data_IF_034583928015
#
_entry.id   IF_034583928015
#
_cell.length_a   1.000
_cell.length_b   1.000
_cell.length_c   1.000
_cell.angle_alpha   90.00
_cell.angle_beta   90.00
_cell.angle_gamma   90.00
#
_symmetry.space_group_name_H-M   'P 1'
#
loop_
_entity.id
_entity.type
_entity.pdbx_description
1 polymer ?
#
# COMPACT_ATOMS: atom_id res chain seq x y z
N UNK A 1 -4.99 -4.86 -10.38
CA UNK A 1 -4.17 -5.38 -10.81
C UNK A 1 -4.52 -7.07 -10.49
N UNK A 2 -3.88 -7.82 -11.26
CA UNK A 2 -4.79 -9.10 -11.86
C UNK A 2 -3.85 -10.06 -11.21
N UNK A 3 -4.27 -11.20 -10.11
CA UNK A 3 -3.38 -12.39 -9.99
C UNK A 3 -3.83 -13.52 -10.56
N UNK A 4 -2.48 -14.59 -11.11
CA UNK A 4 -3.11 -15.42 -11.90
C UNK A 4 -2.97 -16.41 -10.86
N UNK A 5 -4.28 -16.62 -10.91
CA UNK A 5 -4.40 -17.75 -9.78
C UNK A 5 -3.97 -19.64 -10.07
N UNK A 6 -3.84 -19.76 -11.70
CA UNK A 6 -3.78 -21.22 -12.19
C UNK A 6 -2.44 -20.72 -12.01
N UNK A 7 -1.87 -22.72 -12.44
CA UNK A 7 0.11 -23.23 -12.62
C UNK A 7 0.17 -22.78 -13.61
N UNK A 8 -0.34 -21.62 -14.75
CA UNK A 8 0.53 -21.33 -15.70
C UNK A 8 1.42 -20.84 -15.99
N UNK A 9 2.89 -21.53 -16.50
CA UNK A 9 4.20 -21.14 -16.55
C UNK A 9 4.34 -19.74 -16.81
N UNK A 10 4.86 -19.11 -16.56
CA UNK A 10 5.13 -17.18 -17.12
C UNK A 10 5.74 -16.86 -18.53
N UNK A 11 6.48 -18.00 -18.77
CA UNK A 11 6.82 -18.49 -20.05
C UNK A 11 5.60 -18.62 -21.03
N UNK A 12 4.90 -19.69 -20.59
CA UNK A 12 3.92 -19.92 -21.72
C UNK A 12 2.60 -19.05 -21.67
N UNK A 13 3.00 -17.66 -20.60
CA UNK A 13 1.37 -17.08 -21.18
C UNK A 13 2.07 -15.74 -21.36
N UNK A 14 3.53 -15.39 -21.46
CA UNK A 14 4.09 -14.37 -22.00
C UNK A 14 4.27 -14.72 -23.66
N UNK A 15 4.03 -16.04 -24.66
CA UNK A 15 4.40 -16.24 -25.93
C UNK A 15 3.26 -15.69 -26.60
N UNK A 16 2.12 -15.67 -25.74
CA UNK A 16 0.56 -14.99 -26.24
C UNK A 16 0.21 -13.82 -26.70
N UNK A 17 1.62 -13.11 -25.82
CA UNK A 17 1.24 -11.89 -26.30
C UNK A 17 1.65 -11.27 -27.45
N UNK A 18 1.33 -10.51 -28.03
CA UNK A 18 1.81 -9.56 -28.97
C UNK A 18 1.83 -8.41 -28.98
N UNK A 19 3.42 -7.13 -29.26
CA UNK A 19 3.02 -5.97 -29.64
C UNK A 19 1.92 -5.14 -29.93
N UNK A 20 1.58 -4.25 -29.51
CA UNK A 20 0.50 -2.85 -29.69
C UNK A 20 1.07 -2.04 -30.84
N UNK A 21 0.13 -2.40 -32.01
CA UNK A 21 0.78 -1.25 -32.78
C UNK A 21 0.52 0.10 -32.53
N UNK A 22 1.57 0.90 -32.76
CA UNK A 22 2.33 2.35 -32.31
C UNK A 22 2.25 2.87 -31.00
N UNK A 23 2.56 1.30 -30.01
CA UNK A 23 3.17 1.27 -28.60
C UNK A 23 3.91 0.12 -28.08
N UNK A 24 4.93 0.23 -28.85
CA UNK A 24 6.19 -1.01 -28.75
C UNK A 24 6.57 -1.24 -27.42
N UNK A 25 6.30 -0.82 -26.36
CA UNK A 25 6.64 -0.43 -24.75
C UNK A 25 5.43 -1.37 -23.97
N UNK A 26 4.05 -1.86 -24.94
CA UNK A 26 3.33 -2.33 -24.81
C UNK A 26 2.27 -3.51 -25.50
N UNK A 27 2.08 -4.90 -24.57
CA UNK A 27 1.77 -5.71 -25.45
C UNK A 27 0.63 -6.19 -25.36
N UNK A 28 -0.16 -7.04 -25.94
CA UNK A 28 -1.58 -7.34 -25.59
C UNK A 28 -1.61 -8.76 -26.30
N UNK A 29 -2.86 -9.73 -25.38
CA UNK A 29 -3.39 -11.00 -25.70
C UNK A 29 -4.86 -10.71 -26.57
N UNK A 30 -4.86 -11.38 -27.33
CA UNK A 30 -6.14 -11.71 -28.27
C UNK A 30 -7.51 -12.25 -27.32
N UNK A 31 -6.97 -13.40 -26.80
CA UNK A 31 -7.85 -14.33 -26.26
C UNK A 31 -8.74 -14.13 -24.62
N UNK A 32 -9.20 -13.20 -24.32
CA UNK A 32 -9.80 -12.58 -23.24
C UNK A 32 -10.89 -13.03 -23.26
N UNK A 33 -11.22 -14.43 -23.22
CA UNK A 33 -12.44 -14.95 -23.45
C UNK A 33 -13.64 -14.61 -22.40
N UNK A 34 -12.80 -14.14 -21.16
CA UNK A 34 -14.34 -14.56 -19.95
C UNK A 34 -13.99 -13.33 -19.02
N UNK A 35 -13.23 -12.42 -18.49
CA UNK A 35 -13.36 -11.02 -17.53
C UNK A 35 -12.96 -9.78 -17.79
N UNK A 36 -12.10 -9.47 -19.20
CA UNK A 36 -11.68 -8.30 -19.70
C UNK A 36 -12.00 -8.30 -21.19
N UNK A 37 -12.61 -7.05 -21.60
CA UNK A 37 -12.10 -6.62 -23.33
C UNK A 37 -10.87 -6.54 -23.63
N UNK A 38 -10.09 -5.84 -23.30
CA UNK A 38 -8.76 -6.48 -23.50
C UNK A 38 -7.75 -6.38 -22.22
N UNK A 39 -6.65 -7.15 -22.49
CA UNK A 39 -5.57 -7.24 -21.36
C UNK A 39 -4.37 -6.74 -21.68
N UNK A 40 -3.65 -5.69 -21.62
CA UNK A 40 -2.61 -5.19 -21.96
C UNK A 40 -1.13 -5.50 -20.94
N UNK A 41 -0.58 -6.25 -21.55
CA UNK A 41 1.34 -5.97 -20.90
C UNK A 41 2.03 -5.07 -20.65
N UNK A 42 2.56 -4.61 -19.91
CA UNK A 42 3.96 -3.81 -19.45
C UNK A 42 5.03 -4.63 -18.59
N UNK A 43 6.30 -4.10 -18.94
CA UNK A 43 7.66 -4.80 -18.52
C UNK A 43 8.57 -4.00 -18.46
N UNK A 44 9.77 -4.33 -17.68
CA UNK A 44 10.94 -3.82 -17.90
C UNK A 44 11.38 -3.53 -18.88
N UNK A 45 11.97 -4.71 -19.80
CA UNK A 45 12.13 -4.80 -20.94
C UNK A 45 11.40 -4.48 -21.70
N UNK A 46 10.20 -4.55 -22.01
CA UNK A 46 9.83 -3.50 -22.63
C UNK A 46 9.69 -1.70 -22.71
N UNK A 47 9.65 -1.37 -21.66
CA UNK A 47 9.89 -0.18 -21.02
C UNK A 47 11.16 0.52 -21.47
N UNK A 48 12.57 -0.38 -21.72
CA UNK A 48 13.54 -0.13 -21.77
C UNK A 48 14.29 -0.30 -23.30
N UNK A 49 12.90 -0.73 -24.05
CA UNK A 49 13.53 -0.37 -25.45
C UNK A 49 13.38 1.12 -26.09
N UNK A 50 12.45 1.86 -25.67
CA UNK A 50 12.52 3.28 -25.87
C UNK A 50 13.50 4.31 -25.80
N UNK A 51 14.12 4.98 -26.33
CA UNK A 51 14.70 6.25 -25.88
C UNK A 51 13.24 7.11 -25.79
N UNK A 52 13.19 7.12 -24.48
CA UNK A 52 12.30 8.02 -23.74
C UNK A 52 12.10 9.26 -23.99
N UNK A 53 11.40 9.69 -25.50
CA UNK A 53 11.55 11.07 -25.70
C UNK A 53 10.14 11.41 -24.86
N UNK A 54 10.54 13.59 -24.76
CA UNK A 54 9.90 14.05 -23.60
C UNK A 54 8.39 13.52 -23.64
N UNK A 55 7.86 12.81 -24.41
CA UNK A 55 6.22 12.58 -24.96
C UNK A 55 6.44 11.23 -24.39
N UNK A 56 6.30 11.08 -23.48
CA UNK A 56 5.77 9.88 -22.21
C UNK A 56 4.02 9.72 -22.58
N UNK A 57 3.73 8.65 -23.12
CA UNK A 57 1.93 8.63 -22.69
C UNK A 57 1.49 8.78 -21.64
N UNK A 58 0.56 8.82 -21.46
CA UNK A 58 -0.27 8.95 -20.20
C UNK A 58 -0.17 7.85 -19.01
N UNK A 59 -0.09 6.51 -19.95
CA UNK A 59 0.03 5.28 -19.39
C UNK A 59 0.83 4.39 -19.03
N UNK A 60 2.29 5.46 -20.21
CA UNK A 60 3.20 4.65 -19.84
C UNK A 60 4.11 5.24 -18.72
N UNK A 61 4.04 6.60 -18.23
CA UNK A 61 4.54 7.32 -17.21
C UNK A 61 4.25 6.30 -16.00
N UNK A 62 2.74 6.13 -15.99
CA UNK A 62 2.34 5.11 -14.62
C UNK A 62 2.69 3.43 -14.49
N UNK A 63 3.17 3.64 -15.99
CA UNK A 63 3.72 2.00 -15.86
C UNK A 63 5.41 2.03 -15.73
N UNK A 64 5.96 3.31 -15.82
CA UNK A 64 7.47 2.93 -15.37
C UNK A 64 7.60 3.19 -14.26
N UNK A 65 6.38 4.29 -13.16
CA UNK A 65 6.91 4.52 -11.96
C UNK A 65 5.96 2.97 -11.15
N UNK A 66 5.33 2.49 -11.44
CA UNK A 66 5.49 1.00 -10.50
C UNK A 66 5.80 0.02 -11.19
N UNK A 67 7.08 -0.37 -12.05
CA UNK A 67 7.89 -1.38 -12.47
C UNK A 67 9.19 -0.81 -12.36
N UNK A 68 9.82 0.37 -12.25
CA UNK A 68 10.86 0.92 -11.74
C UNK A 68 10.81 1.14 -10.17
N UNK A 69 9.77 1.03 -9.66
CA UNK A 69 9.54 0.73 -7.98
C UNK A 69 11.23 2.01 -7.45
N UNK A 70 11.60 2.63 -7.92
CA UNK A 70 12.57 3.24 -7.61
C UNK A 70 11.94 4.22 -6.11
N UNK A 71 12.67 4.29 -4.82
CA UNK A 71 12.76 4.50 -3.63
C UNK A 71 12.34 6.09 -3.41
N UNK A 72 13.20 6.91 -4.47
CA UNK A 72 13.10 8.39 -4.75
C UNK A 72 12.98 8.71 -5.89
N UNK A 73 12.11 9.96 -5.77
CA UNK A 73 12.01 10.50 -7.39
C UNK A 73 13.69 10.82 -7.99
N UNK A 74 14.91 11.08 -7.46
CA UNK A 74 15.79 11.21 -7.76
C UNK A 74 16.65 10.20 -8.16
N UNK A 75 16.20 8.60 -8.11
CA UNK A 75 16.53 7.86 -8.36
C UNK A 75 16.09 7.07 -9.39
N UNK A 76 14.85 7.78 -10.19
CA UNK A 76 14.21 7.29 -11.04
C UNK A 76 14.58 7.88 -12.37
N UNK A 77 14.49 6.95 -13.15
CA UNK A 77 14.83 7.39 -14.75
C UNK A 77 14.33 8.24 -15.47
N UNK A 78 13.45 9.11 -14.97
CA UNK A 78 12.58 9.99 -15.39
C UNK A 78 11.70 10.93 -14.50
N UNK A 79 13.22 11.48 -13.83
CA UNK A 79 12.42 12.75 -12.63
C UNK A 79 12.23 13.77 -12.91
N UNK A 80 12.14 14.47 -13.98
CA UNK A 80 11.61 15.49 -14.59
C UNK A 80 10.27 15.24 -14.90
N UNK A 81 9.81 14.26 -15.71
CA UNK A 81 8.56 14.04 -15.80
C UNK A 81 7.25 14.57 -14.91
N UNK A 82 6.67 15.19 -15.32
CA UNK A 82 5.78 16.01 -14.50
C UNK A 82 4.74 14.99 -13.70
N UNK A 83 4.52 14.00 -14.53
CA UNK A 83 3.36 12.83 -14.44
C UNK A 83 4.10 11.82 -13.27
N UNK A 84 5.44 11.45 -13.53
CA UNK A 84 6.29 10.84 -12.46
C UNK A 84 6.12 11.83 -11.08
N UNK A 85 6.86 13.22 -11.31
CA UNK A 85 6.76 14.04 -10.08
C UNK A 85 5.61 13.95 -9.63
N UNK A 86 3.95 13.66 -10.24
CA UNK A 86 3.03 13.56 -9.16
C UNK A 86 2.73 12.64 -8.84
N UNK A 87 2.90 11.14 -9.51
CA UNK A 87 2.58 9.71 -9.00
C UNK A 87 3.72 9.98 -7.40
N UNK A 88 5.23 10.47 -7.42
CA UNK A 88 5.65 10.50 -5.78
C UNK A 88 5.29 11.70 -5.04
N UNK A 89 4.84 12.38 -4.94
CA UNK A 89 3.56 13.35 -4.20
C UNK A 89 2.84 12.53 -4.20
N UNK A 90 2.13 12.20 -4.42
CA UNK A 90 0.53 11.44 -4.34
C UNK A 90 1.11 10.01 -3.41
N UNK A 91 2.32 9.66 -4.05
CA UNK A 91 2.73 8.75 -2.89
C UNK A 91 2.51 9.24 -1.57
N UNK A 92 3.66 10.09 -0.93
CA UNK A 92 3.97 10.86 0.17
C UNK A 92 2.72 10.89 0.73
N UNK A 93 1.91 11.59 0.09
CA UNK A 93 0.63 12.17 0.62
C UNK A 93 -0.21 11.02 1.11
N UNK A 94 -0.57 9.99 0.69
CA UNK A 94 -0.59 9.21 0.83
C UNK A 94 -0.11 8.04 2.10
N UNK A 95 1.37 8.23 2.31
CA UNK A 95 1.59 7.95 3.60
C UNK A 95 1.98 8.75 4.52
N UNK A 96 2.07 9.43 4.42
CA UNK A 96 1.48 10.33 5.67
C UNK A 96 0.33 10.72 6.11
N UNK A 97 -0.78 10.53 5.13
CA UNK A 97 -2.19 9.77 5.47
C UNK A 97 -2.67 8.80 6.50
N UNK A 98 -2.11 7.86 6.01
CA UNK A 98 -2.23 6.21 6.62
C UNK A 98 -1.05 6.71 8.18
N UNK A 99 0.01 7.54 8.05
CA UNK A 99 0.64 7.42 9.26
C UNK A 99 0.14 8.30 10.21
N UNK A 100 -0.59 9.15 9.85
CA UNK A 100 -1.26 10.34 10.79
C UNK A 100 -2.93 9.42 11.57
N UNK A 101 -3.19 8.17 10.47
CA UNK A 101 -4.34 7.57 10.92
C UNK A 101 -4.07 6.54 11.61
N UNK A 102 -2.93 5.94 11.50
CA UNK A 102 -1.99 5.39 12.89
C UNK A 102 -1.75 6.08 13.76
N UNK A 103 -1.20 6.84 13.84
CA UNK A 103 -1.04 7.85 15.64
C UNK A 103 -2.44 7.79 16.10
N UNK A 104 -2.78 8.27 15.53
CA UNK A 104 -4.52 8.57 16.20
C UNK A 104 -5.24 7.68 16.77
N UNK A 105 -5.28 6.18 15.89
CA UNK A 105 -5.47 5.48 16.80
C UNK A 105 -4.94 4.84 17.94
N UNK A 106 -3.74 4.71 17.45
CA UNK A 106 -2.51 4.39 18.73
C UNK A 106 -3.06 5.76 19.80
N UNK A 107 -3.43 6.81 20.14
CA UNK A 107 -3.90 7.92 20.61
C UNK A 107 -5.05 7.82 21.22
N UNK A 108 -5.70 6.84 20.43
CA UNK A 108 -7.29 6.70 21.17
C UNK A 108 -7.16 5.56 21.74
N UNK A 109 -6.59 4.63 21.58
CA UNK A 109 -5.97 3.26 22.75
C UNK A 109 -5.06 3.95 24.11
N UNK A 110 -4.35 4.94 23.82
CA UNK A 110 -3.64 4.98 25.19
C UNK A 110 -4.32 5.78 26.01
N UNK A 111 -5.65 6.66 25.40
CA UNK A 111 -6.30 7.07 26.16
C UNK A 111 -7.56 6.08 27.06
N UNK A 112 -7.81 5.40 26.20
CA UNK A 112 -8.81 4.17 26.81
C UNK A 112 -7.93 3.37 27.74
N UNK A 113 -6.57 3.23 27.57
CA UNK A 113 -5.77 2.23 28.68
C UNK A 113 -5.43 3.09 29.76
N UNK A 114 -4.88 4.69 29.45
CA UNK A 114 -4.90 5.52 30.74
C UNK A 114 -6.42 6.00 31.49
N UNK A 115 -7.62 5.64 31.15
CA UNK A 115 -8.62 6.17 31.95
C UNK A 115 -9.29 4.56 32.32
N UNK A 116 -8.77 3.75 32.24
CA UNK A 116 -9.03 2.48 32.60
C UNK A 116 -8.33 2.14 33.80
N UNK A 117 -6.66 2.98 33.61
CA UNK A 117 -5.90 2.53 34.55
C UNK A 117 -6.43 3.20 36.03
N UNK A 118 -6.58 4.30 35.27
CA UNK A 118 -7.04 5.81 36.98
C UNK A 118 -8.69 5.75 36.93
N UNK A 119 -9.16 4.69 36.66
CA UNK A 119 -10.43 4.03 37.03
C UNK A 119 -10.15 2.73 38.21
N UNK A 120 -9.45 2.04 37.80
CA UNK A 120 -8.71 1.34 38.53
C UNK A 120 -7.98 1.64 40.08
N UNK A 121 -6.87 2.30 39.59
CA UNK A 121 -6.67 3.02 40.57
C UNK A 121 -7.53 3.90 41.95
N UNK A 122 -8.99 4.56 41.27
CA UNK A 122 -9.92 5.24 41.62
C UNK A 122 -10.76 3.91 42.70
N UNK A 123 -10.77 3.01 42.26
CA UNK A 123 -11.57 1.42 42.78
C UNK A 123 -10.87 0.92 43.93
N UNK A 124 -9.32 0.67 43.68
CA UNK A 124 -8.68 1.00 44.48
C UNK A 124 -8.56 1.19 45.50
N UNK A 125 -8.19 2.62 45.49
CA UNK A 125 -8.50 3.69 46.89
C UNK A 125 -9.47 4.02 47.45
N UNK A 126 -10.96 3.24 47.20
CA UNK A 126 -11.97 3.80 47.28
C UNK A 126 -12.10 2.27 48.31
N UNK A 127 -11.62 0.94 48.03
CA UNK A 127 -11.69 -0.21 49.41
C UNK A 127 -10.45 -0.56 49.97
N UNK A 128 -9.68 1.03 50.27
CA UNK A 128 -8.34 0.71 51.05
C UNK A 128 -8.99 0.06 52.60
N UNK A 129 -10.11 1.49 53.00
CA UNK A 129 -10.59 1.05 54.86
C UNK A 129 -12.12 0.05 54.32
N UNK A 130 -12.28 -0.40 52.82
CA UNK A 130 -13.63 -1.23 53.63
C UNK A 130 -13.41 -2.69 53.93
N UNK A 131 -14.10 -2.89 55.12
CA UNK A 131 -13.83 -4.41 55.57
C UNK A 131 -14.25 -5.49 54.67
N UNK A 132 -13.96 -6.94 54.60
CA UNK A 132 -14.81 -7.57 53.49
C UNK A 132 -14.14 -7.24 52.50
N UNK A 133 -13.82 -6.54 52.01
CA UNK A 133 -13.10 -6.48 50.49
C UNK A 133 -12.05 -7.10 49.70
N UNK A 134 -11.21 -7.97 50.24
CA UNK A 134 -10.19 -8.92 50.09
C UNK A 134 -9.96 -9.07 48.84
N UNK A 135 -11.24 -9.82 48.16
CA UNK A 135 -11.26 -10.39 46.86
C UNK A 135 -11.57 -9.49 46.14
N UNK A 136 -12.07 -8.05 45.88
CA UNK A 136 -12.07 -6.88 45.01
C UNK A 136 -10.37 -6.36 44.91
N UNK A 137 -9.98 -6.54 46.17
CA UNK A 137 -8.87 -6.18 46.02
C UNK A 137 -7.69 -6.86 44.96
N UNK A 138 -8.11 -8.07 45.16
CA UNK A 138 -7.26 -9.24 44.80
C UNK A 138 -7.23 -8.81 42.71
N UNK A 139 -8.80 -8.44 42.68
CA UNK A 139 -9.30 -8.30 40.49
C UNK A 139 -8.66 -7.49 40.64
N UNK A 140 -8.63 -6.20 41.27
CA UNK A 140 -8.34 -4.79 40.68
C UNK A 140 -6.36 -4.70 41.07
N UNK A 141 -5.89 -5.51 41.66
CA UNK A 141 -4.42 -5.42 41.66
C UNK A 141 -3.88 -6.67 40.41
N UNK A 142 -5.50 -7.06 39.61
CA UNK A 142 -4.36 -7.78 38.69
C UNK A 142 -5.12 -7.00 37.31
N UNK A 143 -5.91 -6.56 37.24
CA UNK A 143 -6.39 -5.44 36.31
C UNK A 143 -5.28 -4.05 35.97
N UNK A 144 -4.11 -3.81 37.07
CA UNK A 144 -3.20 -3.08 37.28
C UNK A 144 -2.24 -3.38 36.64
#
# INVERSE_FOLDING_TARGET
MVFCIDKLSLSTLITKFIPVDSKPWMQRIMCCDFWAKNCYLVSKPSLSCEEVDANVSSLQAPSMFLIEQSPTLYGHSHPEHSTVRMLYRLAMECTEFETQQREDLVRVVDVICTNNEKLWNKVGASLVNVPGTLEAKKIVSRAL
#
